data_IF_240383702788
#
_entry.id   IF_240383702788
#
_cell.length_a   1.000
_cell.length_b   1.000
_cell.length_c   1.000
_cell.angle_alpha   90.00
_cell.angle_beta   90.00
_cell.angle_gamma   90.00
#
_symmetry.space_group_name_H-M   'P 1'
#
loop_
_entity.id
_entity.type
_entity.pdbx_description
1 polymer ?
#
# COMPACT_ATOMS: atom_id res chain seq x y z
N UNK A 1 28.31 -16.83 -3.58
CA UNK A 1 27.23 -15.23 -3.36
C UNK A 1 27.01 -14.78 -2.47
N UNK A 2 27.28 -13.45 -2.62
CA UNK A 2 27.04 -12.39 -1.72
C UNK A 2 25.37 -12.20 -1.05
N UNK A 3 25.18 -12.19 -0.06
CA UNK A 3 23.74 -11.78 0.26
C UNK A 3 23.25 -10.99 -0.26
N UNK A 4 22.89 -10.10 -1.17
CA UNK A 4 22.50 -8.93 -1.55
C UNK A 4 22.30 -9.95 -3.38
N UNK A 5 23.11 -10.25 -3.87
CA UNK A 5 22.86 -11.08 -5.01
C UNK A 5 22.12 -12.27 -4.65
N UNK A 6 22.05 -12.96 -3.55
CA UNK A 6 21.21 -14.10 -3.86
C UNK A 6 19.75 -13.66 -3.50
N UNK A 7 19.52 -12.69 -2.32
CA UNK A 7 18.01 -11.84 -2.73
C UNK A 7 17.53 -11.79 -4.17
N UNK A 8 18.67 -11.20 -4.53
CA UNK A 8 18.15 -10.18 -6.25
C UNK A 8 17.86 -11.46 -6.76
N UNK A 9 18.40 -12.75 -6.80
CA UNK A 9 18.09 -14.00 -7.61
C UNK A 9 16.89 -15.02 -7.30
N UNK A 10 16.83 -14.92 -5.47
CA UNK A 10 15.56 -15.42 -5.63
C UNK A 10 14.40 -14.59 -5.38
N UNK A 11 14.01 -13.05 -5.33
CA UNK A 11 13.64 -11.93 -5.80
C UNK A 11 13.15 -12.43 -7.43
N UNK A 12 13.94 -12.58 -8.21
CA UNK A 12 13.75 -12.95 -9.70
C UNK A 12 13.26 -14.18 -10.40
N UNK A 13 13.72 -15.05 -9.69
CA UNK A 13 12.87 -16.31 -9.99
C UNK A 13 11.18 -16.39 -9.41
N UNK A 14 11.00 -15.78 -7.94
CA UNK A 14 9.47 -15.88 -7.40
C UNK A 14 9.12 -14.90 -8.21
N UNK A 15 9.29 -13.71 -8.55
CA UNK A 15 8.66 -12.70 -9.75
C UNK A 15 8.37 -13.31 -11.39
N UNK A 16 9.47 -14.35 -12.10
CA UNK A 16 9.14 -15.44 -13.13
C UNK A 16 8.47 -16.56 -12.31
N UNK A 17 7.56 -16.84 -11.29
CA UNK A 17 6.35 -17.67 -10.89
C UNK A 17 7.65 -18.89 -10.41
N UNK A 18 8.94 -19.08 -10.56
CA UNK A 18 10.00 -20.23 -9.97
C UNK A 18 9.80 -19.99 -8.60
N UNK A 19 9.55 -19.95 -7.73
CA UNK A 19 9.81 -20.12 -6.18
C UNK A 19 10.47 -20.99 -5.78
N UNK A 20 11.69 -20.87 -5.68
CA UNK A 20 13.20 -21.29 -5.46
C UNK A 20 12.99 -21.81 -3.58
N UNK A 21 12.61 -21.07 -2.92
CA UNK A 21 11.95 -20.78 -1.58
C UNK A 21 11.24 -20.52 -1.05
N UNK A 22 10.46 -20.84 0.27
CA UNK A 22 9.47 -20.43 1.11
C UNK A 22 9.31 -19.23 0.97
N UNK A 23 8.40 -18.24 1.23
CA UNK A 23 8.07 -17.31 1.54
C UNK A 23 8.65 -16.54 2.76
N UNK A 24 8.91 -17.70 3.59
CA UNK A 24 9.88 -17.50 5.31
C UNK A 24 10.66 -17.37 5.07
N UNK A 25 11.58 -18.44 4.19
CA UNK A 25 12.88 -18.24 3.99
C UNK A 25 13.39 -17.16 2.95
N UNK A 26 12.60 -16.34 2.20
CA UNK A 26 12.91 -15.48 1.50
C UNK A 26 12.61 -14.17 2.14
N UNK A 27 11.95 -14.13 3.09
CA UNK A 27 11.73 -12.82 4.20
C UNK A 27 12.81 -13.17 5.41
N UNK A 28 13.40 -13.88 5.89
CA UNK A 28 14.58 -14.11 6.55
C UNK A 28 15.38 -13.45 5.98
N UNK A 29 16.19 -13.86 4.71
CA UNK A 29 16.95 -13.68 3.86
C UNK A 29 17.11 -12.08 3.69
N UNK A 30 16.14 -11.48 3.37
CA UNK A 30 15.48 -10.06 2.72
C UNK A 30 15.79 -9.22 3.97
N UNK A 31 14.92 -9.75 5.43
CA UNK A 31 15.55 -9.17 6.76
C UNK A 31 17.39 -9.03 6.60
N UNK A 32 17.95 -10.06 7.00
CA UNK A 32 19.39 -10.35 6.83
C UNK A 32 19.66 -9.00 6.35
N UNK A 33 19.71 -8.95 4.81
CA UNK A 33 20.26 -8.04 4.10
C UNK A 33 20.20 -6.66 4.66
N UNK A 34 18.77 -6.28 5.03
CA UNK A 34 18.78 -5.44 5.51
C UNK A 34 19.18 -4.79 6.69
N UNK A 35 19.25 -5.67 7.37
CA UNK A 35 20.04 -5.32 8.94
C UNK A 35 21.79 -5.14 8.54
N UNK A 36 22.50 -5.78 7.52
CA UNK A 36 23.74 -5.58 7.26
C UNK A 36 24.12 -4.49 6.45
N UNK A 37 23.25 -4.55 5.43
CA UNK A 37 23.40 -3.39 3.96
C UNK A 37 21.92 -2.76 3.81
N UNK A 38 21.69 -1.70 4.68
CA UNK A 38 20.14 -1.42 4.38
C UNK A 38 20.43 -0.27 3.23
N UNK A 39 21.33 0.29 3.00
CA UNK A 39 21.13 1.22 1.87
C UNK A 39 22.02 0.59 0.62
N UNK A 40 21.78 -0.75 0.60
CA UNK A 40 22.30 -1.57 -0.80
C UNK A 40 21.19 -1.25 -2.04
N UNK A 41 21.90 -1.66 -3.16
CA UNK A 41 21.12 -1.38 -4.21
C UNK A 41 20.19 -2.15 -4.74
N UNK A 42 19.61 -3.39 -4.06
CA UNK A 42 18.42 -3.93 -3.77
C UNK A 42 16.80 -3.27 -3.32
N UNK A 43 18.10 -2.75 -2.21
CA UNK A 43 16.45 -1.65 -1.52
C UNK A 43 16.05 -0.17 -1.99
N UNK A 44 17.24 0.34 -2.48
CA UNK A 44 17.00 1.44 -3.50
C UNK A 44 16.71 1.80 -4.79
N UNK A 45 16.72 0.40 -5.51
CA UNK A 45 16.33 0.10 -6.86
C UNK A 45 15.07 -0.36 -7.03
N UNK A 46 14.26 -0.17 -5.64
CA UNK A 46 13.16 -0.72 -5.70
C UNK A 46 11.87 0.10 -4.46
N UNK A 47 11.16 0.88 -5.22
CA UNK A 47 10.00 1.79 -4.58
C UNK A 47 9.42 0.23 -4.62
N UNK A 48 9.41 -0.87 -3.50
CA UNK A 48 9.16 -1.68 -2.87
C UNK A 48 7.92 -1.24 -1.71
N UNK A 49 6.49 -1.36 -2.85
CA UNK A 49 5.37 -1.28 -1.85
C UNK A 49 5.47 -2.46 -1.15
N UNK A 50 5.54 -2.44 0.54
CA UNK A 50 5.85 -3.79 1.54
C UNK A 50 4.48 -4.49 1.56
N UNK A 51 4.22 -5.35 1.60
CA UNK A 51 3.25 -6.36 2.04
C UNK A 51 2.75 -5.55 3.17
N UNK A 52 1.30 -5.26 3.77
CA UNK A 52 0.95 -5.65 5.03
C UNK A 52 1.34 -6.92 6.00
N UNK A 53 1.62 -6.82 6.90
CA UNK A 53 1.78 -7.99 7.88
C UNK A 53 0.05 -8.64 8.13
N UNK A 54 -0.48 -9.45 7.87
CA UNK A 54 -1.86 -10.19 7.84
C UNK A 54 -2.19 -10.82 9.06
N UNK A 55 -2.83 -10.56 10.38
CA UNK A 55 -3.60 -10.90 10.88
C UNK A 55 -2.44 -10.90 12.76
N UNK A 56 -1.47 -9.81 12.25
CA UNK A 56 -0.29 -9.51 13.74
C UNK A 56 -0.63 -8.78 14.60
N UNK A 57 -2.55 -9.13 15.03
CA UNK A 57 -3.00 -8.13 15.92
C UNK A 57 -2.01 -8.03 17.34
N UNK A 58 -1.88 -9.39 17.35
CA UNK A 58 -1.03 -9.05 19.17
C UNK A 58 0.35 -8.22 18.72
N UNK A 59 1.06 -8.45 17.59
CA UNK A 59 2.41 -7.50 17.52
C UNK A 59 1.95 -6.40 16.93
N UNK A 60 0.69 -5.54 16.36
CA UNK A 60 0.41 -4.42 16.13
C UNK A 60 0.29 -3.94 17.63
N UNK A 61 -0.46 -4.54 18.20
CA UNK A 61 -1.15 -3.97 19.60
C UNK A 61 0.17 -3.83 20.82
N UNK A 62 1.12 -4.60 20.30
CA UNK A 62 2.40 -4.41 21.33
C UNK A 62 2.89 -3.25 21.49
N UNK A 63 3.18 -2.97 22.60
CA UNK A 63 3.59 -1.13 22.96
C UNK A 63 2.76 -0.15 22.87
N UNK A 64 1.61 -0.24 22.24
CA UNK A 64 0.46 0.25 21.98
C UNK A 64 -0.46 0.70 23.41
N UNK A 65 -0.34 2.05 23.55
CA UNK A 65 -1.48 2.67 25.02
C UNK A 65 -2.85 2.25 24.64
N UNK A 66 -3.99 2.32 25.55
CA UNK A 66 -5.27 2.36 25.53
C UNK A 66 -4.95 4.08 25.13
N UNK A 67 -5.85 4.56 24.02
CA UNK A 67 -5.90 5.87 23.05
C UNK A 67 -4.92 6.37 22.23
N UNK A 68 -4.41 5.19 21.82
CA UNK A 68 -3.41 5.05 20.79
C UNK A 68 -4.65 5.35 19.53
N UNK A 69 -4.64 6.52 18.66
CA UNK A 69 -5.20 6.51 18.10
C UNK A 69 -4.97 5.70 16.49
N UNK A 70 -5.80 5.54 16.26
CA UNK A 70 -5.91 4.65 14.70
C UNK A 70 -6.34 4.96 13.66
N UNK A 71 -5.87 5.10 12.35
CA UNK A 71 -6.50 5.12 11.17
C UNK A 71 -7.30 3.53 10.74
N UNK A 72 -8.49 3.56 10.37
CA UNK A 72 -9.15 2.31 9.56
C UNK A 72 -9.41 3.09 8.40
N UNK A 73 -9.07 1.85 8.09
CA UNK A 73 -9.22 1.88 5.97
C UNK A 73 -9.96 0.93 5.17
N UNK A 74 -10.50 0.53 3.87
CA UNK A 74 -10.75 -0.67 3.52
C UNK A 74 -9.73 -0.88 2.85
N UNK A 75 -9.55 -1.99 2.73
CA UNK A 75 -8.41 -2.93 2.09
C UNK A 75 -8.88 -3.55 0.55
N UNK A 76 -8.86 -2.46 -0.05
CA UNK A 76 -9.07 -2.69 -1.66
C UNK A 76 -8.52 -3.87 -2.37
N UNK A 77 -8.99 -4.43 -2.81
CA UNK A 77 -8.99 -5.75 -3.79
C UNK A 77 -8.47 -5.40 -5.23
N UNK A 78 -7.33 -5.15 -5.47
CA UNK A 78 -6.64 -4.39 -6.81
C UNK A 78 -5.09 -4.39 -6.74
N UNK A 79 -4.49 -3.39 -7.55
CA UNK A 79 -3.17 -3.62 -7.47
C UNK A 79 -2.58 -2.26 -6.81
N UNK A 80 -1.67 -2.83 -5.93
CA UNK A 80 -0.77 -1.85 -5.46
C UNK A 80 -0.18 -0.52 -6.73
N UNK A 81 -0.56 0.56 -6.74
CA UNK A 81 0.56 1.57 -7.36
C UNK A 81 1.11 2.96 -6.73
N UNK A 82 2.58 3.09 -7.22
CA UNK A 82 3.08 4.84 -6.51
C UNK A 82 2.79 4.99 -8.18
N UNK A 83 2.59 6.49 -7.57
CA UNK A 83 2.39 7.84 -8.95
C UNK A 83 3.40 9.04 -8.70
N UNK A 84 4.66 8.94 -9.04
CA UNK A 84 5.68 10.02 -8.92
C UNK A 84 5.04 11.35 -9.62
N UNK A 85 5.05 12.28 -9.17
CA UNK A 85 4.69 13.64 -9.49
C UNK A 85 5.77 14.36 -9.39
N UNK A 86 6.30 14.88 -10.45
CA UNK A 86 7.53 16.07 -10.30
C UNK A 86 7.18 17.23 -10.90
N UNK A 87 7.35 18.84 -10.30
CA UNK A 87 6.67 20.01 -10.10
C UNK A 87 5.10 19.64 -10.81
N UNK A 88 4.26 18.99 -10.01
CA UNK A 88 3.02 18.86 -10.24
C UNK A 88 2.79 18.53 -11.40
N UNK A 89 3.94 17.49 -12.17
CA UNK A 89 3.40 16.56 -13.53
C UNK A 89 3.34 15.25 -13.04
N UNK A 90 2.76 14.35 -13.64
CA UNK A 90 2.80 13.04 -13.60
C UNK A 90 4.50 12.43 -14.19
N UNK A 91 5.26 12.42 -13.00
CA UNK A 91 6.63 11.69 -13.74
C UNK A 91 6.42 10.17 -14.01
N UNK A 92 6.13 9.48 -13.44
CA UNK A 92 6.62 8.04 -12.99
C UNK A 92 4.89 7.40 -12.63
N UNK A 93 4.32 6.21 -12.74
CA UNK A 93 3.59 5.38 -11.89
C UNK A 93 4.49 3.99 -12.55
N UNK A 94 4.46 3.13 -11.07
CA UNK A 94 4.76 2.38 -11.37
C UNK A 94 3.96 0.78 -10.37
N UNK A 95 4.02 -0.19 -10.84
CA UNK A 95 3.23 -1.38 -9.70
C UNK A 95 4.25 -1.84 -8.28
N UNK A 96 3.74 -2.49 -7.73
CA UNK A 96 4.29 -3.09 -6.64
C UNK A 96 5.69 -3.87 -6.85
N UNK A 97 5.52 -4.15 -8.28
CA UNK A 97 7.09 -5.41 -8.71
C UNK A 97 7.85 -4.31 -9.77
N UNK A 98 8.05 -2.77 -9.42
CA UNK A 98 8.91 -2.34 -10.23
C UNK A 98 8.35 -1.91 -11.71
N UNK A 99 7.07 -2.65 -12.29
CA UNK A 99 6.37 -2.24 -13.73
C UNK A 99 6.08 -1.06 -13.81
N UNK A 100 6.99 -0.38 -15.01
CA UNK A 100 6.66 1.34 -15.28
C UNK A 100 4.98 0.93 -15.97
N UNK A 101 4.12 1.67 -15.57
CA UNK A 101 2.53 1.85 -16.30
C UNK A 101 2.52 3.29 -16.49
N UNK A 102 2.98 3.73 -16.55
CA UNK A 102 2.85 5.38 -16.77
C UNK A 102 1.41 5.39 -17.20
N UNK A 103 1.96 5.17 -18.62
CA UNK A 103 0.92 5.48 -19.70
C UNK A 103 -0.40 4.72 -19.66
N UNK A 104 -0.44 3.50 -18.72
CA UNK A 104 -1.83 3.05 -18.55
C UNK A 104 -2.18 4.35 -17.35
N UNK A 105 -1.66 4.81 -16.49
CA UNK A 105 -2.45 5.80 -14.89
C UNK A 105 -2.75 6.85 -15.46
N UNK A 106 -1.94 7.36 -16.56
CA UNK A 106 -2.80 8.74 -16.96
C UNK A 106 -4.19 8.74 -17.75
N UNK A 107 -4.72 7.61 -17.82
CA UNK A 107 -5.82 6.80 -18.48
C UNK A 107 -6.46 7.54 -17.63
N UNK A 108 -6.67 6.90 -16.27
CA UNK A 108 -7.75 6.07 -15.35
C UNK A 108 -7.88 7.57 -14.65
N UNK A 109 -9.59 8.18 -14.76
CA UNK A 109 -10.12 9.12 -14.41
C UNK A 109 -9.97 9.67 -13.23
N UNK A 110 -9.70 8.66 -12.40
CA UNK A 110 -9.02 9.43 -10.67
C UNK A 110 -7.75 9.29 -10.57
N UNK A 111 -7.34 9.62 -11.30
CA UNK A 111 -5.85 9.89 -11.39
C UNK A 111 -5.81 11.38 -11.76
N UNK A 112 -5.23 12.41 -10.86
CA UNK A 112 -4.83 13.86 -11.36
C UNK A 112 -3.88 13.98 -12.62
N UNK A 113 -3.86 14.32 -13.66
CA UNK A 113 -2.89 14.25 -14.66
C UNK A 113 -1.95 15.40 -14.06
N UNK A 114 -2.44 16.76 -13.29
CA UNK A 114 -1.70 17.72 -12.79
C UNK A 114 -2.13 18.05 -11.09
N UNK A 115 -0.76 17.97 -10.42
CA UNK A 115 -1.52 18.49 -8.87
C UNK A 115 -0.87 19.68 -8.88
N UNK A 116 -1.16 20.85 -7.77
CA UNK A 116 -0.43 22.25 -7.19
C UNK A 116 0.47 21.82 -6.45
N UNK A 117 1.44 21.37 -6.90
CA UNK A 117 2.87 21.02 -5.81
C UNK A 117 4.17 21.35 -6.94
N UNK A 118 4.97 22.20 -6.12
CA UNK A 118 6.42 22.52 -6.88
C UNK A 118 7.26 21.37 -6.51
N UNK A 119 6.69 20.69 -5.78
CA UNK A 119 8.08 19.78 -5.43
C UNK A 119 8.02 18.38 -5.65
N UNK A 120 8.90 17.17 -5.84
CA UNK A 120 7.85 16.19 -5.54
C UNK A 120 6.94 15.01 -4.99
N UNK A 121 6.22 14.49 -5.26
CA UNK A 121 5.17 14.04 -4.73
C UNK A 121 5.13 12.96 -4.57
N UNK A 122 5.41 11.88 -3.80
CA UNK A 122 5.21 10.07 -4.66
C UNK A 122 4.06 9.99 -3.72
N UNK A 123 2.58 9.66 -4.62
CA UNK A 123 1.04 8.93 -4.20
C UNK A 123 1.34 7.24 -4.28
N UNK A 124 0.91 6.45 -2.84
CA UNK A 124 0.53 5.57 -2.98
C UNK A 124 -0.56 5.16 -2.93
N UNK A 125 -1.27 4.23 -3.96
CA UNK A 125 -3.00 3.90 -3.79
C UNK A 125 -3.04 2.46 -4.25
N UNK A 126 -4.69 2.27 -4.55
CA UNK A 126 -4.89 0.89 -5.33
C UNK A 126 -5.62 1.14 -6.75
N UNK A 127 -5.02 0.59 -7.74
CA UNK A 127 -5.81 0.70 -8.40
C UNK A 127 -7.10 -0.40 -8.64
N UNK A 128 -8.33 -0.63 -8.69
CA UNK A 128 -9.28 -1.28 -8.58
C UNK A 128 -10.46 -1.18 -9.61
N UNK A 129 -10.96 -2.19 -10.05
CA UNK A 129 -12.22 -2.00 -10.28
C UNK A 129 -13.80 -1.91 -9.54
N UNK A 130 -14.25 -0.88 -9.40
CA UNK A 130 -15.70 -0.51 -8.99
C UNK A 130 -16.56 -1.31 -9.42
N UNK A 131 -18.31 -1.54 -8.40
CA UNK A 131 -19.06 -2.01 -7.99
C UNK A 131 -18.87 -3.31 -8.72
N UNK A 132 -17.82 -4.42 -8.39
CA UNK A 132 -17.46 -5.91 -8.20
C UNK A 132 -17.41 -6.60 -7.24
N UNK A 133 -17.51 -7.55 -7.48
CA UNK A 133 -16.27 -8.37 -5.75
C UNK A 133 -14.94 -8.52 -5.84
N UNK A 134 -14.59 -8.29 -4.73
CA UNK A 134 -12.65 -7.95 -4.72
C UNK A 134 -11.93 -8.85 -5.66
N UNK A 135 -12.41 -10.18 -5.62
CA UNK A 135 -11.42 -11.19 -6.44
C UNK A 135 -11.63 -10.91 -8.38
N UNK A 136 -12.84 -10.41 -8.21
CA UNK A 136 -12.94 -9.61 -10.13
C UNK A 136 -12.90 -8.59 -10.00
N UNK A 137 -12.52 -7.43 -8.93
CA UNK A 137 -12.02 -6.38 -8.72
C UNK A 137 -10.31 -6.39 -9.33
N UNK A 138 -9.86 -7.19 -8.60
CA UNK A 138 -8.52 -7.56 -8.57
C UNK A 138 -7.81 -7.88 -10.10
N UNK A 139 -8.34 -8.86 -10.86
CA UNK A 139 -8.60 -9.43 -12.06
C UNK A 139 -8.41 -8.47 -13.20
N UNK A 140 -9.67 -7.77 -13.33
CA UNK A 140 -10.03 -6.54 -13.65
C UNK A 140 -8.78 -5.43 -14.12
N UNK A 141 -8.50 -5.06 -13.05
CA UNK A 141 -6.92 -4.10 -12.27
C UNK A 141 -5.65 -4.18 -13.25
N UNK A 142 -5.56 -5.63 -12.40
CA UNK A 142 -4.10 -6.55 -13.12
C UNK A 142 -4.08 -6.69 -14.94
N UNK A 143 -5.45 -7.47 -15.36
CA UNK A 143 -6.03 -7.39 -16.73
C UNK A 143 -5.85 -6.31 -17.64
N UNK A 144 -6.17 -5.09 -16.94
CA UNK A 144 -5.99 -3.88 -17.76
C UNK A 144 -4.39 -3.08 -17.57
N UNK A 145 -3.59 -3.89 -16.47
CA UNK A 145 -2.28 -3.81 -17.02
C UNK A 145 -1.49 -3.86 -17.40
N UNK A 146 -2.25 -5.66 -17.68
CA UNK A 146 -1.22 -6.49 -18.62
C UNK A 146 -1.66 -6.37 -19.93
N UNK A 147 -2.94 -5.76 -20.39
CA UNK A 147 -3.30 -5.96 -21.76
C UNK A 147 -2.40 -4.92 -22.75
N UNK A 148 -2.73 -4.90 -23.74
CA UNK A 148 -2.41 -4.02 -24.89
C UNK A 148 -2.91 -2.69 -25.18
N UNK A 149 -4.32 -2.85 -24.34
CA UNK A 149 -5.01 -1.71 -24.61
C UNK A 149 -4.78 -0.77 -23.62
N UNK A 150 -5.51 0.67 -24.41
CA UNK A 150 -4.61 2.44 -23.55
C UNK A 150 -6.17 3.06 -23.34
N UNK A 151 -7.13 1.35 -23.74
CA UNK A 151 -8.67 2.50 -23.00
C UNK A 151 -8.75 1.26 -21.97
N UNK A 152 -9.25 2.01 -20.62
CA UNK A 152 -9.74 1.21 -19.18
C UNK A 152 -11.15 1.26 -19.22
N UNK A 153 -11.69 0.50 -18.46
CA UNK A 153 -12.81 0.54 -18.31
C UNK A 153 -13.26 1.29 -17.47
N UNK A 154 -14.32 2.04 -17.67
CA UNK A 154 -14.86 3.30 -16.98
C UNK A 154 -15.14 2.89 -15.35
N UNK A 155 -15.29 1.47 -14.94
CA UNK A 155 -15.28 0.82 -13.73
C UNK A 155 -13.95 1.02 -12.89
N UNK A 156 -12.73 1.33 -13.57
CA UNK A 156 -11.43 1.40 -13.21
C UNK A 156 -11.12 2.52 -12.23
N UNK A 157 -10.83 1.87 -11.10
CA UNK A 157 -10.47 3.60 -10.23
C UNK A 157 -8.98 3.52 -9.55
N UNK A 158 -8.55 4.90 -9.21
CA UNK A 158 -7.13 4.79 -8.64
C UNK A 158 -7.68 4.97 -7.34
N UNK A 159 -7.65 4.49 -6.16
CA UNK A 159 -7.74 4.95 -4.80
C UNK A 159 -6.40 5.56 -3.76
N UNK A 160 -6.33 7.04 -3.88
CA UNK A 160 -4.68 7.82 -3.13
C UNK A 160 -5.52 7.11 -1.74
N UNK A 161 -3.85 6.91 -0.89
CA UNK A 161 -4.19 5.97 0.45
C UNK A 161 -2.87 6.82 1.62
N UNK A 162 -1.96 7.46 0.71
CA UNK A 162 -1.29 7.14 1.54
C UNK A 162 0.19 8.19 0.54
N UNK A 163 0.77 9.18 1.45
CA UNK A 163 2.22 10.09 0.99
C UNK A 163 3.57 9.34 1.42
N UNK A 164 4.34 8.99 0.40
CA UNK A 164 5.39 8.04 0.90
C UNK A 164 6.43 9.51 1.32
N UNK A 165 7.20 8.88 2.37
CA UNK A 165 7.92 9.82 2.97
C UNK A 165 7.54 11.39 3.11
N UNK A 166 6.21 11.03 3.80
CA UNK A 166 5.27 12.21 4.06
C UNK A 166 5.44 12.31 5.58
N UNK A 167 5.72 14.22 6.62
CA UNK A 167 5.99 14.03 7.86
C UNK A 167 4.58 13.74 8.66
N UNK A 168 3.45 13.89 7.64
CA UNK A 168 2.06 14.63 8.49
C UNK A 168 1.32 12.86 8.77
N UNK A 169 0.78 13.54 9.70
CA UNK A 169 0.19 12.08 10.17
C UNK A 169 -1.11 11.08 9.24
N UNK A 170 -1.64 10.33 9.14
CA UNK A 170 -2.32 9.35 8.21
C UNK A 170 -3.64 10.06 7.84
N UNK A 171 -4.31 10.21 8.61
CA UNK A 171 -5.62 11.17 8.76
C UNK A 171 -5.03 12.80 7.39
N UNK A 172 -4.20 13.47 8.00
CA UNK A 172 -3.72 14.41 7.34
C UNK A 172 -3.47 14.44 6.27
N UNK A 173 -2.40 13.32 5.49
CA UNK A 173 -2.36 12.92 4.08
C UNK A 173 -2.85 12.72 3.21
N UNK A 174 -4.30 11.89 4.12
CA UNK A 174 -5.81 11.81 3.32
C UNK A 174 -6.63 12.90 2.81
N UNK A 175 -6.68 14.06 3.96
CA UNK A 175 -7.08 15.48 4.22
C UNK A 175 -6.28 16.25 2.34
N UNK A 176 -4.56 16.02 2.25
CA UNK A 176 -3.86 16.84 1.91
C UNK A 176 -4.23 16.19 0.26
N UNK A 177 -4.67 14.77 0.39
CA UNK A 177 -5.07 14.07 -1.01
C UNK A 177 -5.71 14.55 -1.69
N UNK A 178 -7.26 14.71 -1.02
CA UNK A 178 -8.17 15.03 -1.16
C UNK A 178 -7.98 16.58 -2.15
N UNK A 179 -7.69 17.36 -1.36
CA UNK A 179 -7.15 19.12 -1.56
C UNK A 179 -6.55 19.28 -2.85
N UNK A 180 -5.64 17.86 -3.22
CA UNK A 180 -4.67 17.58 -4.56
C UNK A 180 -5.62 17.08 -5.61
N UNK A 181 -6.84 17.14 -5.14
CA UNK A 181 -8.00 16.16 -6.29
C UNK A 181 -7.71 14.64 -6.28
N UNK A 182 -7.08 13.93 -5.60
CA UNK A 182 -7.24 12.30 -5.73
C UNK A 182 -8.35 11.79 -5.23
N UNK A 183 -8.78 10.72 -6.13
CA UNK A 183 -9.73 9.91 -4.89
C UNK A 183 -9.44 9.07 -3.93
N UNK A 184 -9.85 9.57 -3.08
CA UNK A 184 -9.36 9.08 -1.94
C UNK A 184 -9.99 8.02 -0.82
N UNK A 185 -9.03 7.16 -0.62
CA UNK A 185 -9.84 6.04 0.16
C UNK A 185 -10.94 6.68 1.27
N UNK A 186 -12.00 5.85 1.95
CA UNK A 186 -12.74 5.85 3.17
C UNK A 186 -11.57 5.52 4.19
N UNK A 187 -11.57 6.62 5.37
CA UNK A 187 -11.46 6.48 6.20
C UNK A 187 -11.95 6.97 8.08
N UNK A 188 -12.16 6.29 8.83
CA UNK A 188 -12.46 6.22 10.27
C UNK A 188 -11.34 6.31 10.98
N UNK A 189 -11.00 7.35 11.68
CA UNK A 189 -10.27 7.69 12.98
C UNK A 189 -10.95 7.03 14.20
N UNK A 190 -10.17 6.12 14.73
CA UNK A 190 -10.77 5.60 16.13
C UNK A 190 -9.76 4.99 17.11
N UNK A 191 -10.30 4.82 17.95
CA UNK A 191 -9.18 4.25 19.15
C UNK A 191 -9.32 2.56 19.05
N UNK A 192 -7.63 2.36 19.10
CA UNK A 192 -7.50 0.97 19.29
C UNK A 192 -8.61 -0.06 20.02
N UNK A 193 -9.14 0.25 21.15
CA UNK A 193 -10.00 -0.74 21.80
C UNK A 193 -11.40 -1.01 21.30
N UNK A 194 -11.61 0.07 19.87
CA UNK A 194 -13.05 0.08 19.21
C UNK A 194 -12.73 -0.93 18.02
N UNK A 195 -11.46 -1.34 17.56
CA UNK A 195 -10.83 -1.83 16.54
C UNK A 195 -11.65 -3.87 16.51
N UNK A 196 -12.27 -4.37 17.93
CA UNK A 196 -12.84 -5.90 17.78
C UNK A 196 -14.57 -5.26 17.01
N UNK A 197 -15.05 -3.92 17.27
CA UNK A 197 -16.20 -3.65 17.00
C UNK A 197 -16.20 -3.18 15.85
N UNK A 198 -15.10 -2.73 14.91
CA UNK A 198 -15.04 -1.87 13.57
C UNK A 198 -15.09 -3.51 12.75
N UNK A 199 -14.12 -4.45 13.37
CA UNK A 199 -14.16 -5.66 12.40
C UNK A 199 -15.75 -6.57 12.38
N UNK A 200 -16.30 -6.71 13.47
CA UNK A 200 -17.90 -7.10 13.76
C UNK A 200 -18.84 -6.24 12.76
N UNK A 201 -18.65 -5.07 12.79
CA UNK A 201 -19.03 -4.20 11.46
C UNK A 201 -19.24 -4.46 10.51
N UNK A 202 -17.97 -4.87 9.63
CA UNK A 202 -16.84 -5.07 8.71
C UNK A 202 -17.84 -6.63 7.93
N UNK A 203 -17.78 -7.19 9.06
CA UNK A 203 -17.97 -8.81 9.16
C UNK A 203 -19.66 -9.01 8.97
N UNK A 204 -20.30 -7.91 9.36
CA UNK A 204 -21.80 -7.93 9.34
C UNK A 204 -21.98 -6.93 7.75
N UNK A 205 -21.24 -7.20 7.40
CA UNK A 205 -22.08 -5.97 5.91
C UNK A 205 -22.59 -4.48 6.59
N UNK A 206 -21.74 -4.25 7.45
CA UNK A 206 -22.41 -2.60 7.77
C UNK A 206 -21.41 -1.09 7.69
N UNK A 207 -20.49 -1.94 7.53
CA UNK A 207 -19.26 -1.04 7.46
C UNK A 207 -18.14 -1.41 5.85
N UNK A 208 -18.52 -0.52 4.76
CA UNK A 208 -18.08 -0.43 3.62
C UNK A 208 -17.71 -1.22 2.47
N UNK A 209 -19.64 -2.04 2.65
CA UNK A 209 -19.92 -3.34 2.06
C UNK A 209 -20.26 -2.68 0.63
N UNK A 210 -20.36 -1.97 0.34
CA UNK A 210 -20.35 -1.84 -1.11
C UNK A 210 -19.32 -1.48 -1.79
N UNK A 211 -18.05 -1.53 -1.26
CA UNK A 211 -16.64 -1.47 -1.73
C UNK A 211 -15.80 -2.74 -1.86
N UNK A 212 -15.20 -3.11 -2.98
CA UNK A 212 -14.63 -4.43 -3.35
C UNK A 212 -13.49 -4.82 -2.60
N UNK A 213 -13.88 -4.86 -1.24
CA UNK A 213 -12.70 -4.84 -0.42
C UNK A 213 -12.38 -6.35 0.03
N UNK A 214 -11.02 -7.10 0.41
CA UNK A 214 -10.76 -8.23 1.10
C UNK A 214 -10.20 -7.92 2.96
N UNK A 215 -10.69 -7.30 3.24
CA UNK A 215 -10.30 -6.53 4.29
C UNK A 215 -10.30 -5.09 4.90
N UNK A 216 -9.79 -4.69 6.35
CA UNK A 216 -9.42 -3.71 6.76
C UNK A 216 -8.11 -3.42 7.02
N UNK A 217 -7.64 -2.32 6.78
CA UNK A 217 -6.31 -1.71 6.94
C UNK A 217 -6.36 -1.05 8.52
N UNK A 218 -5.49 -1.04 9.52
CA UNK A 218 -5.56 -0.41 10.38
C UNK A 218 -4.25 0.35 10.58
N UNK A 219 -3.94 1.47 10.35
CA UNK A 219 -2.65 2.22 10.74
C UNK A 219 -2.71 2.89 11.87
N UNK A 220 -1.49 2.96 12.55
CA UNK A 220 -1.00 4.00 13.78
C UNK A 220 -1.37 5.56 13.03
N UNK A 221 -2.59 6.60 13.35
CA UNK A 221 -2.14 7.73 13.13
C UNK A 221 -0.94 8.68 12.84
N UNK A 222 -0.62 8.87 14.54
CA UNK A 222 0.48 9.54 14.36
C UNK A 222 1.83 9.38 13.34
N UNK A 223 2.42 9.99 12.67
CA UNK A 223 3.45 10.06 11.99
C UNK A 223 5.10 9.67 12.93
N UNK A 224 5.11 10.53 14.02
CA UNK A 224 6.14 10.01 15.21
C UNK A 224 6.25 8.98 15.53
N UNK A 225 5.48 8.22 16.16
CA UNK A 225 5.10 7.15 16.47
C UNK A 225 4.87 5.79 15.22
N UNK A 226 4.88 6.23 14.41
CA UNK A 226 4.85 5.18 13.21
C UNK A 226 6.54 5.25 12.80
N UNK A 227 7.45 6.36 13.06
CA UNK A 227 8.48 6.20 12.81
C UNK A 227 9.16 5.63 14.31
N UNK A 228 8.98 5.92 15.18
CA UNK A 228 9.48 5.20 16.46
C UNK A 228 9.29 3.75 16.26
N UNK A 229 8.38 3.13 15.76
CA UNK A 229 8.14 2.04 15.67
C UNK A 229 9.09 0.87 14.32
N UNK A 230 8.96 1.97 13.28
CA UNK A 230 9.68 1.64 12.48
C UNK A 230 11.41 1.41 12.58
N UNK A 231 11.95 2.61 13.79
CA UNK A 231 13.24 2.42 14.00
C UNK A 231 13.31 0.88 15.29
N UNK A 232 12.15 0.99 16.15
CA UNK A 232 12.21 -0.48 16.96
C UNK A 232 12.17 -2.04 16.23
N UNK A 233 11.32 -2.24 14.49
CA UNK A 233 11.21 -3.26 14.36
C UNK A 233 11.62 -3.23 13.08
N UNK A 234 13.06 -3.39 12.39
CA UNK A 234 13.66 -3.28 11.29
C UNK A 234 13.13 -3.70 10.27
N UNK A 235 11.77 -4.75 10.18
CA UNK A 235 11.23 -5.70 9.17
C UNK A 235 10.00 -5.26 8.00
N UNK A 236 8.91 -4.69 9.27
CA UNK A 236 7.81 -4.63 8.54
C UNK A 236 7.03 -3.09 9.31
N UNK A 237 6.61 -2.59 8.72
CA UNK A 237 5.70 -1.70 9.03
C UNK A 237 4.85 -2.13 10.39
N UNK A 238 5.59 -2.02 11.61
CA UNK A 238 4.45 -2.24 12.64
C UNK A 238 3.42 -1.44 12.89
N UNK A 239 3.40 -0.35 12.10
CA UNK A 239 2.61 0.99 12.10
C UNK A 239 1.16 0.59 11.51
N UNK A 240 1.28 -0.59 10.81
CA UNK A 240 0.06 -0.72 10.03
C UNK A 240 -0.16 -2.43 9.83
N UNK A 241 -1.06 -2.81 9.91
CA UNK A 241 -1.62 -4.00 9.37
C UNK A 241 -2.58 -4.23 8.61
N UNK A 242 -3.57 -5.78 7.88
CA UNK A 242 -4.51 -6.04 7.62
C UNK A 242 -4.61 -6.91 8.27
N UNK A 243 -6.19 -6.54 8.62
CA UNK A 243 -7.53 -7.40 8.97
C UNK A 243 -8.21 -7.70 8.35
N UNK A 244 -7.92 -9.32 7.90
CA UNK A 244 -8.84 -10.13 7.06
C UNK A 244 -9.96 -10.76 7.84
N UNK A 245 -10.64 -11.63 7.07
CA UNK A 245 -11.99 -12.54 7.69
C UNK A 245 -11.28 -13.82 8.71
#
# INVERSE_FOLDING_TARGET
>A
MNLETQVKHYDKEYRNGNALITDEEFNKLERNLKAVHPDCDYFNKQLVLPSLPKDAICTFLKGLTIGTKVMLQPKYDGVAVAIEYKYGKINKAITRKGKDITDKMIRIQTVPLRVPNKFTLMVRGELYANNCPGNVSQRKAAGYLRSGSFNPHPNLKFCAFEILNSSLDQSDQCKYLSKLNFYTTRWTLTDIKHLREHRKDWINGKLWSNLPIDGLVVKINSREEQIAREKQYHLYPYSQMAIKY
#
